data_IF_407071538955
#
_entry.id   IF_407071538955
#
_cell.length_a   1.000
_cell.length_b   1.000
_cell.length_c   1.000
_cell.angle_alpha   90.00
_cell.angle_beta   90.00
_cell.angle_gamma   90.00
#
_symmetry.space_group_name_H-M   'P 1'
#
loop_
_entity.id
_entity.type
_entity.pdbx_description
1 polymer ?
#
# COMPACT_ATOMS: atom_id res chain seq x y z
N UNK A 1 60.56 -45.92 -25.92
CA UNK A 1 60.59 -44.81 -26.60
C UNK A 1 59.19 -44.15 -25.89
N UNK A 2 59.50 -42.74 -25.57
CA UNK A 2 58.50 -41.58 -25.56
C UNK A 2 57.36 -41.78 -25.12
N UNK A 3 56.66 -41.03 -23.86
CA UNK A 3 56.66 -40.21 -22.86
C UNK A 3 55.40 -39.07 -23.67
N UNK A 4 54.50 -38.94 -22.32
CA UNK A 4 53.35 -37.59 -22.04
C UNK A 4 52.00 -37.52 -22.74
N UNK A 5 50.96 -37.14 -22.08
CA UNK A 5 50.61 -35.97 -21.45
C UNK A 5 49.15 -36.32 -20.60
N UNK A 6 49.13 -35.93 -19.26
CA UNK A 6 47.91 -35.90 -18.45
C UNK A 6 46.95 -34.76 -18.97
N UNK A 7 46.03 -34.85 -19.06
CA UNK A 7 44.51 -33.77 -18.83
C UNK A 7 43.56 -34.36 -18.35
N UNK A 8 43.58 -33.74 -17.40
CA UNK A 8 41.75 -34.05 -16.59
C UNK A 8 40.77 -33.11 -16.66
N UNK A 9 39.61 -33.25 -17.36
CA UNK A 9 38.83 -32.46 -17.49
C UNK A 9 37.34 -32.93 -16.69
N UNK A 10 37.22 -33.09 -15.29
CA UNK A 10 36.16 -33.17 -14.31
C UNK A 10 34.99 -32.10 -15.16
N UNK A 11 33.80 -32.39 -15.86
CA UNK A 11 32.59 -31.75 -15.77
C UNK A 11 32.09 -31.27 -14.72
N UNK A 12 32.19 -30.79 -13.28
CA UNK A 12 31.40 -30.04 -12.38
C UNK A 12 30.46 -29.45 -13.36
N UNK A 13 29.45 -29.91 -13.66
CA UNK A 13 28.10 -29.39 -13.92
C UNK A 13 27.94 -28.52 -12.38
N UNK A 14 28.63 -27.53 -12.45
CA UNK A 14 27.91 -26.35 -11.07
C UNK A 14 26.01 -26.14 -11.43
N UNK A 15 25.11 -26.93 -10.96
CA UNK A 15 23.93 -26.53 -10.44
C UNK A 15 23.79 -25.30 -10.47
N UNK A 16 23.34 -24.51 -11.42
CA UNK A 16 23.08 -23.22 -11.05
C UNK A 16 21.81 -22.88 -9.92
N UNK A 17 21.91 -22.97 -8.91
CA UNK A 17 21.10 -22.59 -8.11
C UNK A 17 19.83 -21.48 -8.82
N UNK A 18 18.79 -21.88 -9.00
CA UNK A 18 18.25 -20.96 -9.78
C UNK A 18 17.92 -19.58 -8.78
N UNK A 19 18.11 -18.71 -8.75
CA UNK A 19 17.73 -17.73 -7.96
C UNK A 19 16.41 -17.55 -8.04
N UNK A 20 16.22 -17.43 -6.32
CA UNK A 20 14.72 -17.52 -6.13
C UNK A 20 14.26 -16.60 -6.92
N UNK A 21 13.09 -16.46 -7.50
CA UNK A 21 12.02 -15.31 -8.05
C UNK A 21 11.89 -14.16 -6.79
N UNK A 22 12.47 -12.51 -7.64
CA UNK A 22 12.44 -11.37 -7.06
C UNK A 22 11.07 -11.44 -6.29
N UNK A 23 10.82 -11.36 -5.06
CA UNK A 23 9.46 -11.90 -4.71
C UNK A 23 8.52 -10.20 -4.44
N UNK A 24 8.77 -9.06 -5.06
CA UNK A 24 8.71 -8.14 -6.02
C UNK A 24 7.67 -7.70 -7.11
N UNK A 25 8.11 -8.83 -8.05
CA UNK A 25 7.30 -9.55 -9.06
C UNK A 25 6.25 -10.21 -9.14
N UNK A 26 6.06 -10.26 -7.67
CA UNK A 26 4.30 -11.12 -7.38
C UNK A 26 3.22 -9.91 -7.11
N UNK A 27 3.77 -8.19 -7.06
CA UNK A 27 3.00 -7.32 -6.72
C UNK A 27 1.99 -7.09 -7.72
N UNK A 28 0.89 -7.12 -7.58
CA UNK A 28 -0.23 -7.22 -8.64
C UNK A 28 -0.26 -5.58 -9.35
N UNK A 29 0.15 -5.71 -10.69
CA UNK A 29 -0.34 -4.32 -11.82
C UNK A 29 -1.05 -3.34 -11.17
N UNK A 30 -1.05 -2.47 -11.57
CA UNK A 30 -2.15 -1.37 -11.69
C UNK A 30 -3.06 -1.19 -12.74
N UNK A 31 -4.64 -0.48 -12.61
CA UNK A 31 -5.27 -0.90 -13.50
C UNK A 31 -5.19 0.59 -14.38
N UNK A 32 -3.99 0.60 -14.53
CA UNK A 32 -3.65 1.71 -15.72
C UNK A 32 -4.31 1.81 -16.92
N UNK A 33 -5.09 3.16 -17.79
CA UNK A 33 -5.92 3.10 -18.77
C UNK A 33 -4.78 3.84 -19.85
N UNK A 34 -3.83 4.21 -19.09
CA UNK A 34 -3.02 4.94 -20.37
C UNK A 34 -1.38 4.31 -19.88
N UNK A 35 -0.21 4.57 -20.66
CA UNK A 35 1.05 3.94 -20.42
C UNK A 35 1.59 5.51 -19.00
N UNK A 36 2.40 5.38 -18.50
CA UNK A 36 3.23 6.43 -17.58
C UNK A 36 3.99 7.03 -18.30
N UNK A 37 3.88 8.02 -18.31
CA UNK A 37 4.85 9.24 -18.77
C UNK A 37 5.15 10.28 -18.05
N UNK A 38 7.08 10.33 -17.99
CA UNK A 38 7.34 10.89 -17.04
C UNK A 38 6.98 12.96 -17.10
N UNK A 39 7.08 12.86 -15.88
CA UNK A 39 6.60 14.69 -15.77
C UNK A 39 7.69 15.16 -15.83
N UNK A 40 7.79 16.61 -16.51
CA UNK A 40 8.97 17.45 -16.55
C UNK A 40 8.90 18.85 -15.50
N UNK A 41 7.83 19.22 -15.28
CA UNK A 41 7.04 19.85 -13.94
C UNK A 41 6.72 19.28 -12.99
N UNK A 42 6.85 20.40 -11.70
CA UNK A 42 6.14 19.85 -10.17
C UNK A 42 4.52 19.85 -10.36
N UNK A 43 4.00 18.46 -10.11
CA UNK A 43 2.87 17.85 -9.70
C UNK A 43 1.98 18.65 -8.58
N UNK A 44 1.11 19.24 -8.26
CA UNK A 44 0.32 19.61 -7.10
C UNK A 44 -0.67 18.04 -6.82
N UNK A 45 -0.43 17.54 -5.68
CA UNK A 45 -1.71 16.43 -5.17
C UNK A 45 -2.12 17.13 -4.01
N UNK A 46 -3.31 16.69 -4.13
CA UNK A 46 -4.69 17.16 -3.42
C UNK A 46 -5.48 18.13 -3.59
N UNK A 47 -6.16 17.94 -2.48
CA UNK A 47 -7.00 19.12 -2.32
C UNK A 47 -8.41 19.20 -1.55
N UNK A 48 -9.55 19.77 -1.95
CA UNK A 48 -10.77 19.87 -1.06
C UNK A 48 -11.50 19.17 -1.71
N UNK A 49 -11.30 18.27 -2.79
CA UNK A 49 -11.88 17.12 -3.31
C UNK A 49 -12.06 15.69 -3.09
N UNK A 50 -12.81 15.00 -2.44
CA UNK A 50 -13.04 13.74 -2.32
C UNK A 50 -12.83 12.66 -3.91
N UNK A 51 -13.56 13.49 -4.83
CA UNK A 51 -13.33 12.38 -5.51
C UNK A 51 -14.88 11.33 -5.95
N UNK A 52 -15.22 10.78 -7.25
CA UNK A 52 -16.21 10.44 -7.42
C UNK A 52 -16.52 9.10 -6.92
N UNK A 53 -15.38 8.77 -5.76
CA UNK A 53 -15.53 7.15 -5.27
C UNK A 53 -16.30 6.81 -4.41
N UNK A 54 -17.04 5.71 -4.58
CA UNK A 54 -18.27 4.99 -4.19
C UNK A 54 -17.49 3.89 -3.23
N UNK A 55 -16.36 3.05 -3.70
CA UNK A 55 -16.02 2.19 -2.41
C UNK A 55 -14.54 2.22 -2.56
N UNK A 56 -14.00 2.13 -1.50
CA UNK A 56 -12.63 2.02 -1.17
C UNK A 56 -12.08 0.11 -0.58
N UNK A 57 -11.73 -0.53 -1.48
CA UNK A 57 -11.62 -1.78 -1.71
C UNK A 57 -9.91 -2.42 -1.42
N UNK A 58 -9.77 -3.34 -0.93
CA UNK A 58 -8.30 -4.46 -0.55
C UNK A 58 -8.79 -5.64 -0.81
N UNK A 59 -7.64 -6.07 -1.45
CA UNK A 59 -7.50 -7.82 -1.35
C UNK A 59 -6.20 -8.21 -0.83
N UNK A 60 -5.78 -9.10 0.45
CA UNK A 60 -5.29 -9.09 0.71
C UNK A 60 -5.32 -11.04 0.57
N UNK A 61 -4.10 -11.73 0.24
CA UNK A 61 -3.64 -13.36 0.82
C UNK A 61 -2.97 -13.63 1.74
N UNK A 62 -3.59 -13.80 2.32
CA UNK A 62 -3.45 -14.57 3.35
C UNK A 62 -2.65 -15.92 3.89
N UNK A 63 -2.54 -17.01 2.73
CA UNK A 63 -2.24 -18.03 2.80
C UNK A 63 -2.37 -18.35 1.05
N UNK A 64 -1.12 -19.29 0.31
CA UNK A 64 -0.59 -19.15 -0.78
C UNK A 64 -2.24 -20.71 -1.57
N UNK A 65 -2.92 -21.01 -0.38
CA UNK A 65 -3.62 -21.80 -0.69
C UNK A 65 -5.39 -21.30 -0.56
N UNK A 66 -5.52 -20.30 -0.73
CA UNK A 66 -6.83 -19.93 -0.20
C UNK A 66 -6.90 -18.97 -1.36
N UNK A 67 -8.33 -18.17 -2.19
CA UNK A 67 -8.37 -17.41 -2.15
C UNK A 67 -8.57 -15.97 -1.87
N UNK A 68 -8.11 -14.72 -2.12
CA UNK A 68 -7.50 -13.65 -1.47
C UNK A 68 -8.59 -12.90 -0.50
N UNK A 69 -8.20 -12.47 0.66
CA UNK A 69 -9.79 -11.61 1.37
C UNK A 69 -9.86 -10.53 0.32
N UNK A 70 -11.00 -10.20 0.03
CA UNK A 70 -11.47 -9.21 -0.27
C UNK A 70 -12.66 -7.90 0.83
N UNK A 71 -12.11 -6.99 1.53
CA UNK A 71 -12.91 -5.93 2.28
C UNK A 71 -13.12 -4.78 1.97
N UNK A 72 -14.06 -4.39 1.87
CA UNK A 72 -14.52 -2.93 1.21
C UNK A 72 -14.65 -2.35 2.74
N UNK A 73 -14.86 -0.86 2.26
CA UNK A 73 -15.41 0.54 2.78
C UNK A 73 -16.46 1.25 1.35
N UNK A 74 -17.79 1.16 1.75
CA UNK A 74 -18.92 1.83 0.76
C UNK A 74 -18.89 3.32 1.30
N UNK A 75 -18.91 4.37 0.10
CA UNK A 75 -19.10 6.03 0.81
C UNK A 75 -20.64 5.73 0.75
N UNK A 76 -21.18 5.96 2.01
CA UNK A 76 -22.71 6.18 2.38
C UNK A 76 -22.93 7.75 1.97
N UNK A 77 -21.96 8.73 2.35
CA UNK A 77 -22.23 10.08 2.26
C UNK A 77 -21.03 11.15 2.22
N UNK A 78 -20.89 12.05 1.57
CA UNK A 78 -19.74 12.95 1.19
C UNK A 78 -20.65 14.37 1.80
N UNK A 79 -19.79 15.03 2.62
CA UNK A 79 -20.15 16.51 3.31
C UNK A 79 -19.52 17.61 3.24
N UNK A 80 -19.93 18.53 2.80
CA UNK A 80 -18.79 20.03 2.93
C UNK A 80 -18.85 20.30 4.46
N UNK A 81 -18.04 20.17 5.27
CA UNK A 81 -18.08 21.29 6.35
C UNK A 81 -17.03 22.51 6.35
N UNK A 82 -17.81 23.29 6.06
CA UNK A 82 -17.18 24.61 5.62
C UNK A 82 -16.65 25.34 6.90
N UNK A 83 -17.17 25.28 7.82
CA UNK A 83 -16.48 25.88 9.17
C UNK A 83 -15.26 25.18 9.45
N UNK A 84 -15.00 23.88 8.96
CA UNK A 84 -14.16 23.37 9.54
C UNK A 84 -13.29 22.98 8.34
N UNK A 85 -13.58 23.41 7.72
CA UNK A 85 -12.90 23.49 5.62
C UNK A 85 -12.19 21.95 6.31
N UNK A 86 -13.39 21.17 5.84
CA UNK A 86 -13.04 19.87 5.64
C UNK A 86 -14.26 18.79 4.97
N UNK A 87 -13.79 17.78 4.30
CA UNK A 87 -15.01 16.62 3.80
C UNK A 87 -15.17 15.56 4.92
N UNK A 88 -16.36 15.56 5.28
CA UNK A 88 -17.22 14.43 6.48
C UNK A 88 -17.63 13.46 5.55
N UNK A 89 -16.90 12.35 5.78
CA UNK A 89 -17.08 11.19 4.92
C UNK A 89 -17.63 9.98 5.95
N UNK A 90 -19.24 9.49 5.32
CA UNK A 90 -19.78 8.55 5.96
C UNK A 90 -19.45 7.43 5.10
N UNK A 91 -18.53 6.35 6.15
CA UNK A 91 -18.04 4.99 5.37
C UNK A 91 -18.67 3.80 5.90
N UNK A 92 -19.40 2.93 5.47
CA UNK A 92 -19.81 1.69 5.68
C UNK A 92 -19.14 0.32 5.61
N UNK A 93 -18.25 -0.38 6.24
CA UNK A 93 -17.44 -1.55 5.78
C UNK A 93 -18.88 -3.32 5.70
N UNK A 94 -18.07 -3.48 4.70
CA UNK A 94 -19.31 -4.60 4.07
C UNK A 94 -19.41 -5.82 4.49
N UNK A 95 -18.38 -6.00 5.69
CA UNK A 95 -17.96 -6.96 6.15
C UNK A 95 -19.02 -7.03 7.87
N UNK A 96 -19.15 -5.52 8.38
CA UNK A 96 -20.10 -5.43 9.43
C UNK A 96 -21.10 -4.80 9.21
N UNK A 97 -22.25 -5.41 8.66
CA UNK A 97 -23.38 -4.46 8.74
C UNK A 97 -23.70 -3.82 9.51
N UNK A 98 -24.93 -2.74 9.68
CA UNK A 98 -25.18 -1.61 10.05
C UNK A 98 -24.12 -0.59 10.89
N UNK A 99 -22.67 -1.03 10.95
CA UNK A 99 -22.10 0.18 11.46
C UNK A 99 -21.62 1.07 9.83
N UNK A 100 -21.33 2.18 11.23
CA UNK A 100 -21.23 2.98 10.24
C UNK A 100 -19.83 4.01 10.82
N UNK A 101 -18.95 4.57 9.92
CA UNK A 101 -17.65 5.21 10.29
C UNK A 101 -18.21 7.06 10.17
N UNK A 102 -18.06 7.98 10.66
CA UNK A 102 -17.45 9.59 10.22
C UNK A 102 -16.01 9.59 10.49
N UNK A 103 -15.20 10.01 9.14
CA UNK A 103 -14.26 10.31 8.82
C UNK A 103 -14.45 12.21 8.43
N UNK A 104 -13.48 12.79 9.09
CA UNK A 104 -13.34 14.25 8.73
C UNK A 104 -12.11 14.64 7.98
N UNK A 105 -12.10 14.71 7.09
CA UNK A 105 -10.40 14.98 6.48
C UNK A 105 -10.52 16.68 5.88
N UNK A 106 -9.68 17.33 6.14
CA UNK A 106 -9.14 18.71 5.80
C UNK A 106 -9.06 18.70 4.45
N UNK A 107 -9.03 19.91 3.49
CA UNK A 107 -8.46 20.45 2.76
C UNK A 107 -6.91 20.22 2.56
N UNK A 108 -6.57 19.92 3.27
CA UNK A 108 -5.05 19.70 3.36
C UNK A 108 -4.65 18.16 3.47
N UNK A 109 -6.24 17.14 2.96
CA UNK A 109 -5.79 15.66 3.18
C UNK A 109 -5.66 15.38 4.09
N UNK A 110 -5.28 16.36 5.66
CA UNK A 110 -5.42 15.13 7.00
C UNK A 110 -6.60 15.40 7.35
N UNK A 111 -6.25 13.73 7.96
CA UNK A 111 -7.35 13.26 9.04
C UNK A 111 -7.42 13.90 10.13
N UNK A 112 -8.61 14.34 10.78
CA UNK A 112 -8.50 15.21 11.72
C UNK A 112 -9.61 14.45 12.68
N UNK A 113 -10.72 13.39 12.68
CA UNK A 113 -11.50 12.71 13.13
C UNK A 113 -11.73 11.40 12.41
N UNK A 114 -11.80 10.40 13.19
CA UNK A 114 -12.33 8.93 12.84
C UNK A 114 -13.28 8.55 13.99
N UNK A 115 -14.46 8.09 13.58
CA UNK A 115 -15.38 7.81 15.08
C UNK A 115 -16.56 7.06 14.32
N UNK A 116 -17.01 6.14 14.88
CA UNK A 116 -18.55 5.56 14.97
C UNK A 116 -19.36 6.47 14.58
N UNK A 117 -20.56 6.37 13.86
CA UNK A 117 -21.62 6.60 13.12
C UNK A 117 -22.71 6.08 13.52
N UNK A 118 -23.82 6.67 14.81
CA UNK A 118 -23.18 7.91 15.72
C UNK A 118 -22.46 7.16 16.72
N UNK A 119 -21.37 8.45 17.29
CA UNK A 119 -20.05 8.32 18.11
C UNK A 119 -20.66 7.04 19.09
N UNK A 120 -19.65 6.35 19.24
CA UNK A 120 -19.95 5.07 20.41
C UNK A 120 -18.31 4.70 20.67
N UNK A 121 -17.90 5.49 21.84
CA UNK A 121 -16.68 4.76 22.06
C UNK A 121 -16.07 3.65 22.79
N UNK A 122 -17.42 2.83 23.06
CA UNK A 122 -17.42 1.58 23.58
C UNK A 122 -16.88 0.48 22.28
N UNK A 123 -16.80 1.22 21.82
CA UNK A 123 -16.73 0.33 19.74
C UNK A 123 -15.48 0.33 19.27
N UNK A 124 -15.04 1.68 19.37
CA UNK A 124 -13.67 2.30 18.88
C UNK A 124 -12.60 1.28 18.69
N UNK A 125 -12.46 0.20 19.25
CA UNK A 125 -11.46 -1.17 19.18
C UNK A 125 -11.77 -1.87 17.92
N UNK A 126 -13.34 -2.04 17.31
CA UNK A 126 -13.63 -2.77 16.30
C UNK A 126 -13.34 -2.19 14.18
N UNK A 127 -13.09 -0.45 15.04
CA UNK A 127 -12.42 0.14 13.79
C UNK A 127 -11.43 0.23 13.12
N UNK A 128 -10.45 -0.10 14.12
CA UNK A 128 -8.73 0.62 14.47
C UNK A 128 -8.65 -0.20 13.08
N UNK A 129 -9.06 -1.44 12.58
CA UNK A 129 -8.48 -2.01 10.87
C UNK A 129 -8.57 -1.23 9.97
N UNK A 130 -9.85 -0.93 9.96
CA UNK A 130 -10.31 0.29 9.22
C UNK A 130 -10.18 1.69 8.91
N UNK A 131 -9.39 2.12 10.12
CA UNK A 131 -9.20 3.50 9.84
C UNK A 131 -8.04 3.58 9.79
N UNK A 132 -6.65 2.74 10.06
CA UNK A 132 -5.65 2.33 9.48
C UNK A 132 -5.40 2.29 7.97
N UNK A 133 -6.19 1.22 7.93
CA UNK A 133 -6.81 1.01 6.12
C UNK A 133 -6.75 2.67 5.52
N UNK A 134 -7.79 3.37 5.49
CA UNK A 134 -8.06 4.55 5.40
C UNK A 134 -7.07 5.62 5.23
N UNK A 135 -6.53 5.79 6.59
CA UNK A 135 -5.10 6.72 7.00
C UNK A 135 -3.94 6.26 5.91
N UNK A 136 -4.10 5.40 5.66
CA UNK A 136 -2.30 4.80 4.32
C UNK A 136 -3.18 5.13 2.90
N UNK A 137 -4.27 5.53 3.00
CA UNK A 137 -4.72 6.01 1.37
C UNK A 137 -4.98 7.50 1.06
N UNK A 138 -4.95 8.34 2.41
CA UNK A 138 -5.13 9.41 2.49
C UNK A 138 -3.41 10.39 2.27
N UNK A 139 -2.94 11.07 1.34
CA UNK A 139 -2.05 11.80 1.68
C UNK A 139 -1.93 13.14 1.83
N UNK A 140 -1.52 13.79 2.33
CA UNK A 140 -1.57 15.42 2.98
C UNK A 140 -0.97 16.12 1.28
N UNK A 141 -1.85 16.87 0.93
CA UNK A 141 -1.18 17.98 -0.42
C UNK A 141 -0.24 18.38 0.15
N UNK A 142 0.55 18.15 -1.24
CA UNK A 142 1.80 18.45 -1.61
C UNK A 142 2.08 19.10 -3.02
N UNK A 143 3.32 19.43 -3.26
CA UNK A 143 3.92 19.40 -4.45
C UNK A 143 4.82 18.46 -4.91
N UNK A 144 4.95 17.76 -5.77
CA UNK A 144 6.14 17.06 -6.00
C UNK A 144 6.92 17.44 -7.93
N UNK A 145 8.00 17.44 -7.34
CA UNK A 145 9.11 18.00 -8.50
C UNK A 145 9.60 16.36 -8.87
N UNK A 146 9.98 16.82 -10.15
CA UNK A 146 10.62 15.47 -11.19
C UNK A 146 11.29 14.96 -9.79
N UNK A 147 11.54 13.63 -10.01
CA UNK A 147 12.82 12.77 -9.79
C UNK A 147 13.05 12.73 -8.03
N UNK A 148 12.46 13.84 -7.34
CA UNK A 148 12.28 13.77 -6.07
C UNK A 148 10.86 12.45 -4.82
N UNK A 149 12.57 12.43 -4.50
CA UNK A 149 11.51 10.85 -3.02
C UNK A 149 10.58 11.79 -2.54
N UNK A 150 9.64 10.97 -1.78
CA UNK A 150 8.63 11.17 -0.97
C UNK A 150 8.41 10.43 -0.28
N UNK A 151 7.59 10.60 0.88
CA UNK A 151 7.10 9.65 2.12
C UNK A 151 6.09 9.20 2.06
N UNK A 152 5.33 8.36 2.00
CA UNK A 152 4.46 8.12 1.97
C UNK A 152 3.60 7.27 3.60
N UNK A 153 2.90 8.29 4.32
CA UNK A 153 2.34 7.67 5.59
C UNK A 153 2.34 6.34 5.97
N UNK A 154 2.87 5.51 6.72
CA UNK A 154 2.44 4.19 7.72
C UNK A 154 1.88 4.47 9.11
N UNK A 155 0.63 4.12 9.32
CA UNK A 155 -0.09 4.70 10.57
C UNK A 155 0.98 3.84 11.31
N UNK A 156 0.82 4.89 12.49
CA UNK A 156 1.67 4.03 14.11
C UNK A 156 3.07 3.94 14.10
N UNK A 157 4.17 4.11 12.64
CA UNK A 157 4.97 4.37 12.37
C UNK A 157 5.43 5.92 12.59
N UNK A 158 7.12 6.25 12.76
CA UNK A 158 7.59 7.68 12.41
C UNK A 158 8.09 7.71 11.44
N UNK A 159 8.38 6.46 10.62
CA UNK A 159 8.90 6.52 9.12
C UNK A 159 8.11 5.92 8.05
N UNK A 160 7.56 6.77 7.30
CA UNK A 160 7.05 6.49 5.75
C UNK A 160 7.43 5.24 5.07
N UNK A 161 6.43 4.78 4.21
CA UNK A 161 7.71 4.23 2.97
C UNK A 161 8.12 5.08 1.91
N UNK A 162 9.32 4.85 1.55
CA UNK A 162 9.88 5.29 0.40
C UNK A 162 9.42 5.59 -0.87
N UNK A 163 8.81 6.84 -1.30
CA UNK A 163 8.55 6.61 -2.90
C UNK A 163 8.79 7.22 -3.43
N UNK A 164 9.44 6.82 -4.75
CA UNK A 164 10.23 7.51 -5.69
C UNK A 164 8.89 7.74 -7.61
N UNK A 165 8.71 9.04 -7.61
CA UNK A 165 7.76 9.20 -8.60
C UNK A 165 8.27 8.35 -10.16
N UNK A 166 7.35 7.34 -10.76
CA UNK A 166 7.78 7.14 -12.12
C UNK A 166 7.27 7.69 -13.02
N UNK A 167 5.94 8.56 -12.66
CA UNK A 167 5.37 9.37 -13.95
C UNK A 167 3.88 9.45 -13.91
N UNK A 168 2.98 10.43 -14.67
CA UNK A 168 1.88 10.77 -14.46
C UNK A 168 1.15 9.18 -15.45
N UNK A 169 -0.39 9.24 -15.08
CA UNK A 169 -0.96 8.17 -16.28
C UNK A 169 -2.09 8.81 -16.15
N UNK A 170 -3.44 7.64 -16.11
CA UNK A 170 -4.88 7.56 -15.78
C UNK A 170 -5.52 6.42 -15.15
N UNK A 171 -6.09 6.30 -14.52
CA UNK A 171 -7.28 5.50 -14.24
C UNK A 171 -8.21 6.03 -14.83
N UNK A 172 -9.37 5.60 -15.48
CA UNK A 172 -10.21 5.66 -16.49
C UNK A 172 -10.23 6.96 -17.16
N UNK A 173 -10.40 8.03 -16.26
CA UNK A 173 -10.53 9.39 -16.81
C UNK A 173 -9.77 10.30 -15.79
N UNK A 174 -9.23 9.82 -14.56
CA UNK A 174 -8.74 10.28 -13.66
C UNK A 174 -7.52 10.71 -13.84
N UNK A 175 -6.86 12.03 -13.67
CA UNK A 175 -5.31 11.90 -13.62
C UNK A 175 -4.48 11.21 -12.44
N UNK A 176 -3.48 10.50 -12.79
CA UNK A 176 -2.80 9.68 -11.60
C UNK A 176 -1.26 9.96 -11.78
N UNK A 177 -0.47 10.12 -10.40
CA UNK A 177 0.98 9.93 -9.90
C UNK A 177 1.24 8.71 -9.62
N UNK A 178 2.00 7.80 -10.66
CA UNK A 178 2.16 6.68 -10.66
C UNK A 178 4.00 6.53 -9.94
N UNK A 179 3.87 6.15 -8.51
CA UNK A 179 5.30 5.86 -8.13
C UNK A 179 5.33 4.73 -7.54
N UNK A 180 6.66 3.90 -7.24
CA UNK A 180 7.32 2.65 -6.79
C UNK A 180 7.17 3.14 -5.24
N UNK A 181 7.03 2.44 -4.00
CA UNK A 181 7.27 2.72 -3.15
C UNK A 181 7.83 1.39 -2.44
N UNK A 182 8.71 1.49 -1.10
CA UNK A 182 9.13 0.55 -0.70
C UNK A 182 9.17 0.91 1.12
N UNK A 183 9.11 -0.23 1.51
CA UNK A 183 9.51 -0.05 3.42
C UNK A 183 9.75 -1.44 3.77
N UNK A 184 11.11 -0.72 4.66
CA UNK A 184 11.31 -2.46 5.57
C UNK A 184 10.72 -2.04 6.99
N UNK A 185 10.29 -3.35 7.61
CA UNK A 185 9.84 -2.93 9.31
C UNK A 185 10.74 -4.14 10.02
N UNK A 186 10.62 -3.77 11.25
CA UNK A 186 11.50 -4.96 12.28
C UNK A 186 11.08 -4.79 13.70
N UNK A 187 10.42 -5.92 14.29
CA UNK A 187 10.49 -5.82 15.75
C UNK A 187 9.84 -6.68 15.68
N UNK A 188 9.28 -7.11 17.11
CA UNK A 188 8.24 -8.02 17.87
C UNK A 188 6.85 -8.25 16.99
N UNK A 189 6.49 -9.82 16.91
CA UNK A 189 5.26 -9.57 16.21
C UNK A 189 4.24 -10.08 17.91
N UNK A 190 3.68 -8.59 18.21
CA UNK A 190 2.86 -9.01 19.40
C UNK A 190 3.50 -9.05 20.26
N UNK A 191 2.47 -9.98 21.54
CA UNK A 191 3.54 -10.37 22.51
C UNK A 191 3.88 -11.90 22.48
N UNK A 192 4.24 -12.57 21.33
CA UNK A 192 4.84 -13.60 20.92
C UNK A 192 6.73 -14.00 21.40
N UNK A 193 7.05 -12.69 21.76
CA UNK A 193 8.69 -12.68 21.75
C UNK A 193 9.20 -13.48 20.06
N UNK A 194 8.60 -13.51 19.34
CA UNK A 194 9.15 -13.78 18.01
C UNK A 194 9.27 -13.00 17.63
N UNK A 195 11.10 -12.72 16.55
CA UNK A 195 10.99 -10.98 15.80
C UNK A 195 10.29 -11.37 14.51
N UNK A 196 9.90 -10.59 14.16
CA UNK A 196 9.67 -10.14 12.76
C UNK A 196 10.52 -9.24 11.83
N UNK A 197 10.68 -8.98 10.26
CA UNK A 197 11.42 -9.01 9.46
C UNK A 197 10.38 -8.52 8.33
N UNK A 198 9.93 -7.47 7.68
CA UNK A 198 8.96 -7.20 6.67
C UNK A 198 9.26 -6.31 5.87
N UNK A 199 9.86 -6.89 4.47
CA UNK A 199 9.67 -5.61 3.27
C UNK A 199 8.63 -5.82 2.55
N UNK A 200 8.13 -4.09 2.11
CA UNK A 200 7.14 -3.76 1.30
C UNK A 200 7.34 -3.39 0.39
N UNK A 201 6.95 -3.66 -0.95
CA UNK A 201 7.44 -2.99 -1.83
C UNK A 201 6.12 -3.13 -3.13
N UNK A 202 5.81 -2.33 -3.72
CA UNK A 202 4.71 -2.29 -4.86
C UNK A 202 4.90 -0.90 -5.69
N UNK A 203 3.89 -0.76 -6.44
CA UNK A 203 3.19 0.78 -7.51
C UNK A 203 2.33 1.09 -6.67
N UNK A 204 2.16 2.34 -6.79
CA UNK A 204 1.02 3.06 -5.89
C UNK A 204 0.43 4.19 -7.62
N UNK A 205 -0.67 4.03 -7.86
CA UNK A 205 -1.13 5.25 -8.53
C UNK A 205 -1.95 6.50 -7.24
N UNK A 206 -1.59 7.33 -7.42
CA UNK A 206 -1.94 8.46 -6.60
C UNK A 206 -3.22 9.62 -7.52
N UNK A 207 -4.28 9.05 -6.80
CA UNK A 207 -5.68 10.57 -7.65
C UNK A 207 -4.84 11.96 -7.65
N UNK A 208 -4.52 12.49 -8.49
CA UNK A 208 -3.64 13.87 -8.49
C UNK A 208 -4.77 15.26 -7.80
N UNK A 209 -6.05 14.91 -7.99
CA UNK A 209 -6.93 15.75 -7.49
C UNK A 209 -7.14 16.00 -6.24
N UNK A 210 -7.25 14.74 -5.53
CA UNK A 210 -7.72 14.21 -4.51
C UNK A 210 -6.44 14.17 -3.33
N UNK A 211 -5.22 13.29 -3.85
CA UNK A 211 -4.66 13.07 -2.95
C UNK A 211 -5.03 11.86 -2.46
N UNK A 212 -5.98 10.78 -3.02
CA UNK A 212 -5.76 9.51 -2.59
C UNK A 212 -5.32 8.77 -3.91
N UNK A 213 -4.86 7.69 -2.75
CA UNK A 213 -4.42 6.06 -3.30
C UNK A 213 -5.33 5.86 -4.07
N UNK A 214 -5.48 6.16 -5.57
CA UNK A 214 -6.48 5.04 -6.21
C UNK A 214 -7.00 4.10 -6.52
N UNK A 215 -4.99 3.25 -6.56
CA UNK A 215 -4.93 1.91 -6.68
C UNK A 215 -3.19 1.68 -6.17
N UNK A 216 -2.91 0.27 -5.61
CA UNK A 216 -1.45 0.05 -5.35
C UNK A 216 -1.81 -1.54 -5.26
N UNK A 217 -0.53 -1.72 -5.99
CA UNK A 217 -0.44 -3.35 -5.77
C UNK A 217 1.37 -3.43 -5.44
N UNK A 218 1.07 -4.27 -4.27
CA UNK A 218 2.34 -4.18 -3.40
C UNK A 218 2.21 -5.81 -3.32
N UNK A 219 3.92 -6.05 -2.94
CA UNK A 219 3.82 -7.33 -2.11
C UNK A 219 5.19 -7.63 -1.04
N UNK A 220 4.16 -8.25 0.18
CA UNK A 220 4.63 -8.04 1.36
C UNK A 220 5.82 -9.28 1.90
N UNK A 221 7.08 -9.39 1.96
CA UNK A 221 7.53 -10.71 2.52
C UNK A 221 8.32 -10.18 3.69
N UNK A 222 7.41 -11.14 4.81
CA UNK A 222 7.79 -11.39 6.00
C UNK A 222 8.29 -12.54 5.92
N UNK A 223 9.63 -12.48 6.99
CA UNK A 223 10.29 -13.46 7.64
C UNK A 223 10.34 -13.07 9.53
N UNK A 224 10.26 -14.48 9.97
CA UNK A 224 10.24 -14.67 11.30
C UNK A 224 11.20 -15.42 11.83
N UNK A 225 11.59 -15.25 13.08
CA UNK A 225 12.95 -15.72 14.00
C UNK A 225 12.39 -15.73 15.00
N UNK A 226 13.07 -17.47 15.35
CA UNK A 226 13.25 -17.72 16.36
C UNK A 226 14.58 -17.88 17.12
N UNK A 227 15.01 -17.33 18.27
CA UNK A 227 16.39 -17.49 18.86
C UNK A 227 17.39 -16.97 17.99
N UNK A 228 17.53 -15.81 17.22
CA UNK A 228 18.36 -15.35 15.82
C UNK A 228 17.70 -16.08 14.59
N UNK A 229 17.26 -17.45 14.71
CA UNK A 229 17.46 -18.20 13.21
C UNK A 229 16.07 -18.02 12.64
N UNK A 230 15.79 -17.71 11.19
CA UNK A 230 14.98 -17.46 10.28
C UNK A 230 14.21 -18.92 10.30
N UNK A 231 12.82 -19.04 11.00
CA UNK A 231 12.00 -20.30 10.93
C UNK A 231 11.44 -20.14 9.91
N UNK A 232 10.81 -19.01 8.76
CA UNK A 232 10.03 -19.20 7.26
C UNK A 232 9.99 -17.80 7.01
N UNK A 233 9.44 -17.63 5.48
CA UNK A 233 9.36 -16.35 4.81
C UNK A 233 8.05 -16.72 4.27
N UNK A 234 6.95 -15.47 4.37
CA UNK A 234 6.02 -15.65 3.64
C UNK A 234 5.70 -14.57 2.73
N UNK A 235 5.03 -15.03 1.47
CA UNK A 235 5.33 -13.52 0.47
C UNK A 235 3.69 -13.22 0.12
N UNK A 236 3.49 -12.18 0.77
CA UNK A 236 1.83 -11.71 0.40
C UNK A 236 1.63 -10.49 -0.80
N UNK A 237 1.01 -11.23 -1.82
CA UNK A 237 0.68 -10.09 -2.65
C UNK A 237 -0.80 -9.54 -2.38
N UNK A 238 -0.99 -8.48 -2.24
CA UNK A 238 -2.25 -7.25 -2.54
C UNK A 238 -2.27 -6.41 -2.62
N UNK A 239 -3.30 -5.79 -2.98
CA UNK A 239 -3.48 -4.45 -3.84
C UNK A 239 -4.93 -3.81 -2.63
N UNK A 240 -5.11 -3.18 -3.52
CA UNK A 240 -6.25 -1.75 -2.85
C UNK A 240 -6.22 -0.89 -4.33
N UNK A 241 -7.72 -0.84 -3.89
CA UNK A 241 -8.54 0.44 -5.43
C UNK A 241 -9.83 1.31 -4.58
N UNK A 242 -9.76 2.69 -5.43
CA UNK A 242 -11.46 2.94 -5.02
C UNK A 242 -11.99 2.72 -6.73
N UNK A 243 -13.49 2.45 -6.42
CA UNK A 243 -14.46 2.41 -7.29
C UNK A 243 -15.25 3.32 -7.35
#
# INVERSE_FOLDING_TARGET
MLRCILIALSFLGGSAAAQAPDWRSLAPPLPLSAPVTAFTAPVAIGGAAWGPWRKLCREQSERPDRAPRRDCLSVAAVERDAAARAVRLSLAPEALRGEKLAVLRRDDGSIISFTHEPPDTARDGALVPWRRQFESWSLTARRLAPGTIFEMPIPDQTRGATCRPEGLSRIAARQVLVAICAVELAGPLGNTGQEARIAIAGRIAIDVPTGMIAAQGYAARIETFNAGRSNGVVVIPSRHWLE
#
